data_IF_830983954186
#
_entry.id   IF_830983954186
#
_cell.length_a   1.000
_cell.length_b   1.000
_cell.length_c   1.000
_cell.angle_alpha   90.00
_cell.angle_beta   90.00
_cell.angle_gamma   90.00
#
_symmetry.space_group_name_H-M   'P 1'
#
loop_
_entity.id
_entity.type
_entity.pdbx_description
1 polymer ?
#
# COMPACT_ATOMS: atom_id res chain seq x y z
N UNK A 1 4.77 17.84 10.27
CA UNK A 1 3.94 17.02 8.89
C UNK A 1 2.56 16.54 9.51
N UNK A 2 1.58 16.64 9.56
CA UNK A 2 0.19 15.90 9.94
C UNK A 2 -0.44 14.68 8.98
N UNK A 3 -0.20 13.66 9.53
CA UNK A 3 -0.86 12.19 8.89
C UNK A 3 -2.35 11.91 9.27
N UNK A 4 -2.69 11.72 8.47
CA UNK A 4 -4.47 10.89 8.89
C UNK A 4 -4.65 9.67 8.10
N UNK A 5 -4.51 8.66 8.85
CA UNK A 5 -5.42 7.11 8.90
C UNK A 5 -6.95 7.25 8.80
N UNK A 6 -7.47 6.84 8.10
CA UNK A 6 -8.91 6.56 8.14
C UNK A 6 -9.42 5.11 8.07
N UNK A 7 -9.44 4.39 9.02
CA UNK A 7 -10.01 3.02 9.61
C UNK A 7 -9.21 3.16 10.88
N UNK A 8 -9.46 2.69 11.81
CA UNK A 8 -8.80 2.53 13.56
C UNK A 8 -8.47 0.83 13.41
N UNK A 9 -8.85 -0.14 12.78
CA UNK A 9 -9.17 -1.35 12.53
C UNK A 9 -7.42 -1.74 12.70
N UNK A 10 -6.73 -3.13 12.60
CA UNK A 10 -5.81 -3.69 13.13
C UNK A 10 -4.62 -3.30 12.14
N UNK A 11 -4.76 -2.80 10.77
CA UNK A 11 -3.79 -2.33 9.75
C UNK A 11 -3.38 -0.73 9.78
N UNK A 12 -4.88 -0.18 10.45
CA UNK A 12 -4.81 1.48 10.47
C UNK A 12 -4.12 2.04 12.10
N UNK A 13 -4.39 0.69 12.63
CA UNK A 13 -3.44 0.92 14.43
C UNK A 13 -1.92 1.11 14.07
N UNK A 14 -1.49 0.08 13.12
CA UNK A 14 -0.17 -0.49 12.70
C UNK A 14 0.49 0.75 12.31
N UNK A 15 -0.47 1.06 11.42
CA UNK A 15 0.17 2.47 10.67
C UNK A 15 0.32 3.38 11.54
N UNK A 16 -0.63 4.41 12.45
CA UNK A 16 -0.60 4.94 13.26
C UNK A 16 0.92 4.53 14.34
N UNK A 17 1.08 3.30 14.71
CA UNK A 17 2.25 2.96 15.42
C UNK A 17 3.13 3.33 14.94
N UNK A 18 3.40 2.49 13.79
CA UNK A 18 4.80 2.42 12.85
C UNK A 18 5.36 4.09 12.66
N UNK A 19 4.54 5.16 12.69
CA UNK A 19 4.58 6.15 11.69
C UNK A 19 5.08 6.98 13.39
N UNK A 20 4.36 7.00 14.53
CA UNK A 20 4.64 7.55 15.87
C UNK A 20 5.90 6.81 15.92
N UNK A 21 6.74 5.70 16.52
CA UNK A 21 7.56 5.46 16.69
C UNK A 21 9.01 5.93 15.81
N UNK A 22 8.69 5.92 14.66
CA UNK A 22 9.87 6.81 13.73
C UNK A 22 10.19 8.18 13.78
N UNK A 23 8.65 8.98 14.79
CA UNK A 23 8.64 10.90 15.26
C UNK A 23 9.18 11.16 14.11
N UNK A 24 8.75 10.90 13.07
CA UNK A 24 9.56 12.22 11.65
C UNK A 24 7.62 13.07 11.39
N UNK A 25 7.10 11.99 11.72
CA UNK A 25 5.48 13.34 11.76
C UNK A 25 5.21 14.19 13.14
N UNK A 26 4.28 15.26 13.09
CA UNK A 26 4.27 15.73 14.62
C UNK A 26 2.93 15.53 14.91
N UNK A 27 1.61 14.88 14.12
CA UNK A 27 0.43 14.54 14.44
C UNK A 27 0.39 13.61 13.74
N UNK A 28 -0.39 12.47 13.92
CA UNK A 28 -1.55 11.01 13.33
C UNK A 28 -2.72 11.28 13.94
N UNK A 29 -3.56 11.56 13.46
CA UNK A 29 -5.12 11.81 13.65
C UNK A 29 -5.68 10.20 12.92
N UNK A 30 -6.24 9.38 14.02
CA UNK A 30 -6.92 7.79 13.37
C UNK A 30 -7.97 8.52 13.57
N UNK A 31 -8.68 8.28 12.47
CA UNK A 31 -10.14 8.25 12.60
C UNK A 31 -11.01 6.96 12.02
N UNK A 32 -12.14 6.79 12.74
CA UNK A 32 -13.17 5.54 12.50
C UNK A 32 -14.50 5.96 12.56
N UNK A 33 -15.14 5.51 12.26
CA UNK A 33 -16.66 5.51 12.31
C UNK A 33 -17.24 4.99 13.54
N UNK A 34 -16.39 3.85 14.23
CA UNK A 34 -16.91 3.42 15.67
C UNK A 34 -16.60 4.24 16.86
N UNK A 35 -18.28 4.60 17.18
CA UNK A 35 -17.81 5.61 18.49
C UNK A 35 -16.64 4.96 19.13
N UNK A 36 -15.72 5.85 20.03
CA UNK A 36 -14.77 5.83 21.16
C UNK A 36 -13.47 4.76 20.28
N UNK A 37 -13.59 4.33 19.45
CA UNK A 37 -13.02 2.92 19.08
C UNK A 37 -11.47 3.30 18.62
N UNK A 38 -11.24 4.42 17.57
CA UNK A 38 -10.08 5.76 17.41
C UNK A 38 -9.22 6.11 18.72
N UNK A 39 -10.25 6.49 19.61
CA UNK A 39 -9.96 7.22 20.78
C UNK A 39 -8.97 6.56 21.43
N UNK A 40 -9.86 5.30 21.76
CA UNK A 40 -9.28 4.04 22.86
C UNK A 40 -7.78 3.62 21.95
N UNK A 41 -7.84 3.34 21.01
CA UNK A 41 -6.33 3.02 20.06
C UNK A 41 -5.43 4.51 19.98
N UNK A 42 -5.50 5.74 19.70
CA UNK A 42 -4.67 6.73 20.13
C UNK A 42 -4.33 6.89 21.42
N UNK A 43 -5.15 6.51 22.42
CA UNK A 43 -4.75 6.73 24.09
C UNK A 43 -3.98 5.34 24.58
N UNK A 44 -3.89 4.32 23.93
CA UNK A 44 -3.28 2.74 24.13
C UNK A 44 -1.95 3.47 23.70
N UNK A 45 -2.09 3.59 22.26
CA UNK A 45 -0.50 4.08 21.31
C UNK A 45 0.37 5.24 22.19
N UNK A 46 -0.42 6.45 22.85
CA UNK A 46 0.40 6.78 23.23
C UNK A 46 0.92 6.85 24.90
N UNK A 47 0.26 5.95 25.13
CA UNK A 47 0.77 5.35 26.55
C UNK A 47 2.07 4.93 26.12
N UNK A 48 2.91 3.97 25.29
CA UNK A 48 3.82 3.51 24.86
C UNK A 48 5.34 4.39 24.15
N UNK A 49 4.46 5.73 23.98
CA UNK A 49 5.39 6.89 23.46
C UNK A 49 6.76 6.97 24.84
N UNK A 50 6.42 7.21 26.00
CA UNK A 50 7.76 7.02 27.14
C UNK A 50 8.32 6.09 26.76
N UNK A 51 7.84 4.74 26.66
CA UNK A 51 8.68 4.16 26.34
C UNK A 51 9.55 3.68 25.15
N UNK A 52 8.96 4.11 23.71
CA UNK A 52 9.41 3.95 22.88
C UNK A 52 10.28 5.21 22.20
N UNK A 53 10.27 5.90 23.12
CA UNK A 53 11.21 7.35 23.09
C UNK A 53 10.56 8.73 21.73
N UNK A 54 9.38 8.53 21.74
CA UNK A 54 8.52 9.34 20.22
C UNK A 54 7.77 10.27 20.74
N UNK A 55 7.52 11.74 20.28
CA UNK A 55 6.92 12.71 20.51
C UNK A 55 5.88 12.78 20.06
N UNK A 56 5.27 12.11 19.05
CA UNK A 56 4.47 12.42 17.64
C UNK A 56 3.08 12.39 18.21
N UNK A 57 2.61 13.25 18.12
CA UNK A 57 1.18 13.20 18.82
C UNK A 57 -0.06 12.21 18.12
N UNK A 58 -0.41 10.99 18.60
CA UNK A 58 -1.51 10.35 18.06
C UNK A 58 -3.04 10.78 18.67
N UNK A 59 -3.68 11.25 18.21
CA UNK A 59 -5.30 11.81 18.42
C UNK A 59 -6.48 11.08 17.32
N UNK A 60 -7.17 10.08 18.39
CA UNK A 60 -8.01 9.46 17.78
C UNK A 60 -9.52 10.31 17.94
N UNK A 61 -10.27 10.05 16.84
CA UNK A 61 -11.56 10.67 15.92
C UNK A 61 -12.68 10.02 15.93
N UNK A 62 -13.65 9.80 16.40
CA UNK A 62 -14.79 9.38 15.83
C UNK A 62 -15.96 10.31 14.70
N UNK A 63 -15.74 9.83 13.92
CA UNK A 63 -16.58 10.42 12.39
C UNK A 63 -15.75 11.97 12.19
N UNK A 64 -15.60 12.07 12.58
CA UNK A 64 -15.25 14.02 12.62
C UNK A 64 -14.30 14.03 11.83
N UNK A 65 -14.59 14.02 10.49
CA UNK A 65 -13.39 14.24 9.33
C UNK A 65 -12.61 15.96 9.78
N UNK A 66 -13.17 17.06 10.18
CA UNK A 66 -13.21 18.62 10.37
C UNK A 66 -11.21 18.23 11.34
N UNK A 67 -11.46 17.44 11.89
CA UNK A 67 -10.60 17.39 12.35
C UNK A 67 -8.65 16.75 11.90
N UNK A 68 -9.38 16.48 10.12
CA UNK A 68 -8.37 15.77 8.90
C UNK A 68 -7.51 17.10 8.79
N UNK A 69 -7.88 18.56 9.12
CA UNK A 69 -7.55 19.47 8.40
C UNK A 69 -6.36 19.85 8.52
N UNK A 70 -5.46 19.79 7.43
CA UNK A 70 -4.22 20.27 6.75
C UNK A 70 -3.55 19.03 7.04
N UNK A 71 -4.43 18.13 6.88
CA UNK A 71 -3.04 16.99 6.51
C UNK A 71 -2.52 16.89 5.29
N UNK A 72 -0.66 16.55 5.74
CA UNK A 72 -0.10 16.36 4.63
C UNK A 72 -0.22 15.33 3.65
N UNK A 73 0.07 14.05 4.36
CA UNK A 73 -0.55 12.66 3.61
C UNK A 73 -2.06 12.24 4.65
N UNK A 74 -2.72 11.40 3.68
CA UNK A 74 -3.87 10.62 4.77
C UNK A 74 -3.65 8.95 4.09
N UNK A 75 -3.78 8.10 4.88
CA UNK A 75 -3.66 6.82 4.93
C UNK A 75 -5.62 6.16 4.66
N UNK A 76 -5.80 5.51 3.49
CA UNK A 76 -6.97 5.37 3.69
C UNK A 76 -6.87 3.13 3.91
N UNK A 77 -7.23 3.16 5.01
CA UNK A 77 -7.19 1.86 5.11
C UNK A 77 -8.98 1.02 5.10
N UNK A 78 -9.86 2.02 5.41
CA UNK A 78 -11.02 1.50 5.74
C UNK A 78 -12.10 1.09 4.85
N UNK A 79 -12.64 -0.11 4.59
CA UNK A 79 -13.43 -0.81 4.15
C UNK A 79 -13.39 -2.48 5.03
N UNK A 80 -14.62 -3.15 4.65
CA UNK A 80 -15.03 -4.45 4.59
C UNK A 80 -14.72 -5.48 4.30
N UNK A 81 -13.96 -6.55 5.55
CA UNK A 81 -13.72 -8.12 4.51
C UNK A 81 -14.64 -8.87 3.88
N UNK A 82 -14.72 -9.84 3.21
CA UNK A 82 -15.60 -10.16 2.66
C UNK A 82 -16.27 -11.36 3.57
N UNK A 83 -17.23 -11.08 3.50
CA UNK A 83 -18.52 -11.67 4.64
C UNK A 83 -19.19 -13.02 3.56
N UNK A 84 -19.24 -14.39 4.35
CA UNK A 84 -19.85 -15.60 4.10
C UNK A 84 -21.11 -15.21 2.80
N UNK A 85 -21.07 -15.72 1.81
CA UNK A 85 -22.45 -15.31 0.96
C UNK A 85 -22.43 -14.43 -0.02
N UNK A 86 -21.38 -13.27 0.36
CA UNK A 86 -20.92 -12.14 -0.40
C UNK A 86 -20.57 -12.12 -1.66
N UNK A 87 -20.86 -11.99 -2.89
CA UNK A 87 -20.16 -11.56 -4.08
C UNK A 87 -18.82 -10.82 -4.27
N UNK A 88 -17.91 -11.18 -4.97
CA UNK A 88 -16.44 -10.26 -5.29
C UNK A 88 -16.64 -8.97 -5.88
N UNK A 89 -18.28 -8.87 -6.83
CA UNK A 89 -18.74 -7.51 -6.98
C UNK A 89 -19.57 -6.58 -5.88
N UNK A 90 -20.26 -7.19 -5.33
CA UNK A 90 -20.55 -6.61 -3.99
C UNK A 90 -19.60 -5.77 -2.96
N UNK A 91 -18.88 -6.90 -2.62
CA UNK A 91 -17.17 -6.54 -2.15
C UNK A 91 -16.70 -5.09 -2.69
N UNK A 92 -16.54 -5.50 -3.80
CA UNK A 92 -15.86 -4.24 -4.42
C UNK A 92 -17.03 -2.77 -4.77
N UNK A 93 -18.03 -3.32 -4.85
CA UNK A 93 -19.02 -1.86 -4.81
C UNK A 93 -19.33 -1.13 -3.06
N UNK A 94 -19.22 -2.26 -2.22
CA UNK A 94 -19.13 -1.81 -0.77
C UNK A 94 -17.87 -0.93 -0.98
N UNK A 95 -16.58 -1.78 -0.90
CA UNK A 95 -15.27 -0.38 -0.30
C UNK A 95 -15.62 0.42 -1.22
N UNK A 96 -15.62 0.39 -2.73
CA UNK A 96 -15.64 1.23 -3.63
C UNK A 96 -16.52 2.83 -3.20
N UNK A 97 -17.69 2.55 -2.63
CA UNK A 97 -18.38 3.77 -1.82
C UNK A 97 -18.04 4.25 -0.70
N UNK A 98 -17.24 2.94 0.07
CA UNK A 98 -16.51 3.48 1.41
C UNK A 98 -15.62 4.36 0.90
N UNK A 99 -14.36 4.12 -0.22
CA UNK A 99 -13.03 4.68 -0.37
C UNK A 99 -13.50 6.28 -1.06
N UNK A 100 -14.97 6.32 -1.75
CA UNK A 100 -15.15 7.71 -2.35
C UNK A 100 -15.79 8.42 -1.10
N UNK A 101 -16.32 8.19 -0.47
CA UNK A 101 -16.98 9.06 0.48
C UNK A 101 -15.62 9.23 1.91
N UNK A 102 -14.76 8.57 1.70
CA UNK A 102 -13.65 9.11 2.86
C UNK A 102 -12.62 9.63 1.84
N UNK A 103 -12.39 9.35 1.05
CA UNK A 103 -12.09 10.48 0.11
C UNK A 103 -12.45 12.01 0.19
N UNK A 104 -13.69 12.03 -0.48
CA UNK A 104 -14.45 13.65 -0.51
C UNK A 104 -14.48 13.78 0.75
N UNK A 105 -14.50 13.02 1.77
CA UNK A 105 -13.98 13.98 3.11
C UNK A 105 -12.49 14.51 3.38
N UNK A 106 -11.89 14.15 3.04
CA UNK A 106 -10.41 14.37 3.26
C UNK A 106 -10.33 15.49 2.09
N UNK A 107 -10.51 15.34 1.02
CA UNK A 107 -10.12 16.15 0.38
C UNK A 107 -10.83 18.07 0.79
N UNK A 108 -12.11 17.62 1.16
CA UNK A 108 -12.89 18.56 1.47
C UNK A 108 -12.25 19.52 2.62
N UNK A 109 -11.66 18.90 3.94
CA UNK A 109 -10.14 19.56 4.91
C UNK A 109 -8.90 19.67 4.04
N UNK A 110 -8.59 18.67 3.34
CA UNK A 110 -7.45 18.98 2.98
C UNK A 110 -7.12 18.87 1.68
N UNK A 111 -7.04 20.00 0.86
CA UNK A 111 -7.56 19.60 -0.55
C UNK A 111 -6.19 19.42 -1.39
N UNK A 112 -5.08 19.65 -0.72
CA UNK A 112 -3.59 18.92 -1.05
C UNK A 112 -3.21 18.09 -1.03
N UNK A 113 -4.16 17.28 -0.18
CA UNK A 113 -3.32 15.93 0.72
C UNK A 113 -2.87 14.62 -0.45
N UNK A 114 -1.61 14.12 0.07
CA UNK A 114 -1.17 13.17 -0.57
C UNK A 114 -1.86 11.74 0.08
N UNK A 115 -2.54 10.89 -0.94
CA UNK A 115 -3.29 9.50 -0.78
C UNK A 115 -2.14 8.18 -1.03
N UNK A 116 -3.01 7.54 0.50
CA UNK A 116 -2.07 6.64 0.24
C UNK A 116 -3.11 5.41 0.23
N UNK A 117 -3.58 4.47 -0.54
CA UNK A 117 -4.42 3.58 -0.52
C UNK A 117 -3.88 2.44 0.11
N UNK A 118 -4.48 1.70 0.83
CA UNK A 118 -4.51 0.21 1.42
C UNK A 118 -5.54 -0.58 1.23
N UNK A 119 -6.76 -0.03 1.40
CA UNK A 119 -8.24 -0.71 0.87
C UNK A 119 -8.74 -1.57 -0.37
N UNK A 120 -8.65 -3.30 -0.08
CA UNK A 120 -8.44 -3.67 -1.39
C UNK A 120 -9.52 -3.97 -1.87
N UNK A 121 -10.06 -4.06 -2.91
CA UNK A 121 -9.07 -4.28 -4.16
C UNK A 121 -7.96 -3.11 -4.44
N UNK A 122 -6.99 -3.19 -3.96
CA UNK A 122 -5.97 -1.85 -3.83
C UNK A 122 -5.40 -1.04 -4.84
N UNK A 123 -5.57 -1.62 -6.64
CA UNK A 123 -5.22 -0.98 -7.62
C UNK A 123 -6.65 -0.74 -7.97
N UNK A 124 -7.81 -1.27 -8.03
CA UNK A 124 -9.02 -0.53 -8.12
C UNK A 124 -9.61 0.67 -7.26
N UNK A 125 -8.98 0.51 -5.99
CA UNK A 125 -9.21 1.41 -5.13
C UNK A 125 -8.49 2.54 -5.52
N UNK A 126 -7.33 2.81 -5.77
CA UNK A 126 -6.38 3.88 -6.58
C UNK A 126 -7.25 4.38 -7.41
N UNK A 127 -7.66 3.38 -8.21
CA UNK A 127 -8.10 4.61 -9.59
C UNK A 127 -9.83 4.77 -9.34
N UNK A 128 -10.61 4.43 -8.05
CA UNK A 128 -11.66 5.04 -8.05
C UNK A 128 -10.99 6.50 -7.47
N UNK A 129 -9.81 6.79 -6.44
CA UNK A 129 -9.70 7.92 -5.83
C UNK A 129 -9.25 8.64 -7.32
N UNK A 130 -8.52 8.12 -8.01
CA UNK A 130 -8.41 9.42 -9.41
C UNK A 130 -9.28 9.76 -10.05
N UNK A 131 -10.49 9.08 -10.00
CA UNK A 131 -11.71 9.13 -10.74
C UNK A 131 -12.62 10.00 -9.60
N UNK A 132 -12.35 9.88 -8.47
CA UNK A 132 -13.47 10.40 -7.56
C UNK A 132 -12.83 12.11 -6.82
N UNK A 133 -11.60 12.16 -7.36
CA UNK A 133 -11.08 13.46 -6.65
C UNK A 133 -10.38 14.08 -7.90
N UNK A 134 -10.33 15.59 -7.28
CA UNK A 134 -9.20 16.11 -8.34
C UNK A 134 -7.54 16.15 -7.82
N UNK A 135 -7.61 15.68 -7.10
CA UNK A 135 -5.82 15.40 -7.00
C UNK A 135 -4.66 15.16 -8.10
N UNK A 136 -3.79 15.45 -7.98
CA UNK A 136 -2.83 15.53 -9.20
C UNK A 136 -2.45 14.16 -8.80
N UNK A 137 -2.42 12.94 -9.85
CA UNK A 137 -2.08 11.91 -10.45
C UNK A 137 -0.46 11.52 -9.54
N UNK A 138 -0.14 12.48 -9.25
CA UNK A 138 1.29 12.44 -8.50
C UNK A 138 0.96 12.26 -6.55
N UNK A 139 -0.06 12.51 -6.54
CA UNK A 139 -0.52 12.70 -4.83
C UNK A 139 -1.26 11.23 -4.69
N UNK A 140 -1.31 10.06 -5.54
CA UNK A 140 -2.06 8.88 -5.49
C UNK A 140 -1.51 8.06 -5.37
N UNK A 141 -1.52 7.21 -4.55
CA UNK A 141 -0.48 6.02 -4.16
C UNK A 141 -1.08 4.71 -3.68
N UNK A 142 -1.09 3.75 -4.44
CA UNK A 142 -1.63 2.57 -3.89
C UNK A 142 -0.43 1.66 -3.38
N UNK A 143 -0.27 1.46 -2.18
CA UNK A 143 1.07 0.94 -1.29
C UNK A 143 1.00 -0.27 -1.78
N UNK A 144 0.22 -1.54 -2.76
CA UNK A 144 0.37 -2.91 -2.51
C UNK A 144 2.17 -3.42 -2.53
N UNK A 145 2.44 -3.31 -4.03
CA UNK A 145 3.94 -3.59 -4.54
C UNK A 145 4.83 -3.38 -3.26
N UNK A 146 5.03 -2.32 -2.24
CA UNK A 146 6.04 -2.38 -1.27
C UNK A 146 5.46 -3.11 -0.45
N UNK A 147 4.55 -3.72 0.20
CA UNK A 147 4.36 -4.72 0.56
C UNK A 147 4.81 -6.06 -0.20
N UNK A 148 4.52 -6.12 -1.23
CA UNK A 148 4.81 -7.51 -1.47
C UNK A 148 6.08 -7.69 -2.12
N UNK A 149 6.76 -6.62 -1.86
CA UNK A 149 8.16 -6.61 -2.56
C UNK A 149 8.97 -6.87 -0.87
N UNK A 150 8.65 -6.52 0.37
CA UNK A 150 8.82 -6.99 1.82
C UNK A 150 8.65 -8.56 1.49
N UNK A 151 7.72 -9.25 1.24
CA UNK A 151 7.47 -10.51 1.27
C UNK A 151 8.57 -11.30 0.30
N UNK A 152 8.52 -10.35 -0.78
CA UNK A 152 9.71 -11.03 -1.57
C UNK A 152 11.13 -11.50 -0.97
N UNK A 153 11.41 -9.95 -1.07
CA UNK A 153 12.46 -10.19 0.20
C UNK A 153 13.16 -10.93 1.20
N UNK A 154 11.28 -11.06 2.05
CA UNK A 154 11.89 -11.91 3.43
C UNK A 154 11.58 -13.72 2.42
N UNK A 155 10.75 -14.16 1.52
CA UNK A 155 11.67 -15.49 1.41
C UNK A 155 12.59 -15.63 0.34
N UNK A 156 13.76 -14.60 -0.61
CA UNK A 156 15.17 -14.76 -0.59
C UNK A 156 15.84 -15.25 0.27
N UNK A 157 15.59 -14.27 1.44
CA UNK A 157 16.70 -14.11 2.37
C UNK A 157 16.53 -15.46 3.09
N UNK A 158 15.21 -16.06 3.18
CA UNK A 158 14.74 -17.38 3.51
C UNK A 158 15.65 -18.46 2.90
N UNK A 159 15.72 -18.65 1.67
CA UNK A 159 15.83 -19.42 0.65
C UNK A 159 17.41 -19.21 0.30
N UNK A 160 18.44 -18.00 1.06
CA UNK A 160 19.67 -17.50 0.45
C UNK A 160 20.08 -17.75 2.16
N UNK A 161 19.38 -18.34 3.30
CA UNK A 161 19.90 -18.52 4.97
C UNK A 161 20.41 -17.22 5.03
N UNK A 162 20.29 -15.89 4.89
CA UNK A 162 21.01 -14.74 5.05
C UNK A 162 20.03 -13.64 5.89
N UNK A 163 20.56 -12.67 5.86
CA UNK A 163 20.18 -11.34 6.79
C UNK A 163 19.39 -10.55 5.31
N UNK A 164 18.03 -10.54 6.26
CA UNK A 164 17.09 -9.79 4.62
C UNK A 164 17.78 -8.42 4.92
N UNK A 165 17.96 -7.69 5.48
CA UNK A 165 18.84 -6.01 5.44
C UNK A 165 19.93 -6.19 3.88
N UNK A 166 20.09 -7.50 3.80
CA UNK A 166 21.00 -7.76 2.70
C UNK A 166 20.96 -7.92 1.34
N UNK A 167 19.54 -8.22 1.34
CA UNK A 167 18.98 -8.94 -0.17
C UNK A 167 17.53 -7.47 -0.54
N UNK A 168 17.77 -7.48 -1.92
CA UNK A 168 17.24 -6.45 -2.92
C UNK A 168 16.43 -7.13 -3.80
N UNK A 169 15.36 -6.79 -4.02
CA UNK A 169 13.97 -7.58 -4.65
C UNK A 169 12.65 -6.38 -4.89
N UNK A 170 12.03 -6.97 -6.11
CA UNK A 170 11.35 -5.92 -6.07
C UNK A 170 9.88 -7.15 -6.97
N UNK A 171 8.30 -6.38 -6.37
CA UNK A 171 7.05 -7.44 -6.93
C UNK A 171 6.85 -6.02 -7.85
N UNK A 172 6.23 -6.32 -9.09
CA UNK A 172 5.67 -5.01 -9.43
C UNK A 172 3.99 -5.54 -10.27
N UNK A 173 3.21 -4.85 -11.05
CA UNK A 173 1.89 -5.12 -11.64
C UNK A 173 0.78 -5.37 -10.51
N UNK A 174 -0.63 -6.50 -10.53
CA UNK A 174 -1.38 -5.88 -10.16
C UNK A 174 -1.30 -6.66 -8.09
N UNK A 175 -1.76 -5.74 -7.10
CA UNK A 175 -1.82 -6.96 -6.17
C UNK A 175 -2.52 -7.40 -5.94
N UNK A 176 -2.40 -8.61 -6.58
CA UNK A 176 -3.18 -9.55 -6.25
C UNK A 176 -2.36 -11.16 -6.41
N UNK A 177 -2.82 -12.37 -6.05
CA UNK A 177 -2.43 -13.62 -5.90
C UNK A 177 -1.03 -14.07 -7.25
N UNK A 178 -2.69 -13.67 -8.55
CA UNK A 178 -2.29 -14.26 -9.44
C UNK A 178 -1.92 -13.03 -10.59
N UNK A 179 -1.62 -11.31 -10.15
CA UNK A 179 -1.63 -10.50 -10.92
C UNK A 179 -0.41 -10.22 -10.37
N UNK A 180 0.66 -10.37 -8.88
CA UNK A 180 1.84 -10.12 -8.89
C UNK A 180 2.93 -10.70 -10.08
N UNK A 181 3.97 -9.80 -9.93
CA UNK A 181 5.09 -10.50 -11.18
C UNK A 181 6.27 -9.85 -10.02
N UNK A 182 7.10 -10.91 -9.35
CA UNK A 182 8.33 -10.57 -8.68
C UNK A 182 9.41 -10.61 -10.01
N UNK A 183 10.41 -9.70 -9.50
CA UNK A 183 11.29 -9.29 -11.31
C UNK A 183 12.64 -10.15 -10.56
N UNK A 184 12.23 -11.26 -9.62
CA UNK A 184 13.61 -12.27 -9.54
C UNK A 184 15.02 -12.18 -9.95
N UNK A 185 14.75 -11.92 -11.55
CA UNK A 185 16.35 -11.14 -12.46
C UNK A 185 17.01 -10.12 -12.15
N UNK A 186 16.22 -9.31 -11.20
CA UNK A 186 16.77 -8.29 -10.91
C UNK A 186 17.37 -7.98 -9.39
N UNK A 187 17.20 -9.43 -8.59
CA UNK A 187 16.86 -9.37 -7.27
C UNK A 187 18.33 -9.96 -7.03
N UNK A 188 19.41 -9.35 -5.97
CA UNK A 188 20.05 -9.30 -5.26
C UNK A 188 21.02 -9.34 -3.94
N UNK A 189 21.86 -9.94 -4.02
CA UNK A 189 22.06 -10.39 -2.50
C UNK A 189 23.56 -9.30 -2.70
N UNK A 190 23.39 -8.41 -1.55
CA UNK A 190 24.69 -7.14 -1.92
C UNK A 190 24.87 -7.21 -3.25
N UNK A 191 24.18 -6.70 -4.24
CA UNK A 191 24.95 -6.42 -5.05
C UNK A 191 24.94 -7.60 -6.61
N UNK A 192 24.65 -8.65 -5.60
CA UNK A 192 25.14 -9.63 -6.68
C UNK A 192 23.80 -10.55 -7.33
N UNK A 193 24.01 -10.99 -8.21
CA UNK A 193 22.64 -11.54 -8.70
C UNK A 193 21.96 -12.85 -7.97
N UNK A 194 20.95 -12.59 -7.58
CA UNK A 194 20.21 -14.22 -6.67
C UNK A 194 20.30 -14.99 -7.87
N UNK A 195 20.23 -15.25 -9.11
CA UNK A 195 21.17 -16.05 -9.99
C UNK A 195 22.45 -16.82 -9.73
N UNK A 196 23.02 -16.44 -8.86
CA UNK A 196 24.23 -17.24 -8.71
C UNK A 196 24.26 -17.85 -8.12
N UNK A 197 23.46 -17.69 -6.91
CA UNK A 197 22.98 -18.43 -5.34
C UNK A 197 21.93 -19.36 -5.73
N UNK A 198 21.50 -19.57 -6.13
CA UNK A 198 19.73 -20.35 -6.50
C UNK A 198 19.94 -20.36 -7.53
N UNK A 199 19.18 -21.84 -7.68
CA UNK A 199 18.64 -22.30 -9.19
C UNK A 199 17.53 -21.79 -9.65
N UNK A 200 16.86 -21.82 -10.78
CA UNK A 200 16.15 -21.17 -11.43
C UNK A 200 14.67 -22.18 -10.77
N UNK A 201 14.48 -23.22 -10.42
CA UNK A 201 13.56 -23.96 -9.71
C UNK A 201 13.23 -23.21 -8.58
N UNK A 202 14.63 -22.86 -7.54
CA UNK A 202 14.21 -22.19 -6.32
C UNK A 202 13.37 -21.06 -6.64
N UNK A 203 14.27 -20.24 -7.67
CA UNK A 203 13.48 -18.70 -7.60
C UNK A 203 12.21 -18.80 -8.07
N UNK A 204 11.65 -19.87 -8.67
CA UNK A 204 10.61 -19.66 -9.21
C UNK A 204 9.54 -19.98 -7.86
N UNK A 205 10.13 -21.22 -7.29
CA UNK A 205 9.75 -21.27 -6.04
C UNK A 205 9.32 -19.85 -4.79
N UNK A 206 10.09 -19.46 -4.84
CA UNK A 206 10.47 -18.10 -3.88
C UNK A 206 9.37 -16.88 -4.38
N UNK A 207 9.29 -16.90 -5.93
CA UNK A 207 8.27 -16.37 -6.53
C UNK A 207 6.57 -16.61 -6.39
N UNK A 208 6.45 -17.78 -6.16
CA UNK A 208 5.13 -18.59 -5.85
C UNK A 208 4.84 -18.39 -4.21
N UNK A 209 5.66 -18.25 -4.12
CA UNK A 209 5.26 -18.32 -2.02
C UNK A 209 5.11 -16.77 -1.85
N UNK A 210 5.74 -15.85 -2.57
CA UNK A 210 5.68 -14.55 -2.78
C UNK A 210 3.80 -14.09 -3.55
N UNK A 211 3.98 -14.61 -4.18
CA UNK A 211 2.44 -14.74 -4.84
C UNK A 211 1.07 -15.19 -3.23
N UNK A 212 1.20 -16.10 -3.24
CA UNK A 212 0.57 -16.62 -2.25
C UNK A 212 0.62 -16.53 -0.65
N UNK A 213 1.46 -15.12 -0.12
CA UNK A 213 2.08 -15.37 0.67
C UNK A 213 0.91 -14.33 1.81
N UNK A 214 -0.17 -13.17 1.21
CA UNK A 214 -1.17 -13.24 2.09
C UNK A 214 -2.30 -13.74 2.34
N UNK A 215 -2.70 -14.64 1.48
CA UNK A 215 -3.54 -15.94 1.34
C UNK A 215 -2.76 -16.79 2.25
N UNK A 216 -1.67 -16.91 3.10
CA UNK A 216 -0.85 -17.78 3.57
C UNK A 216 -1.30 -17.19 5.08
N UNK A 217 -0.61 -16.02 5.38
CA UNK A 217 -0.77 -15.36 6.58
C UNK A 217 -2.67 -15.33 6.75
N UNK A 218 -3.83 -15.16 6.13
CA UNK A 218 -5.00 -15.28 6.56
C UNK A 218 -5.25 -16.18 7.25
N UNK A 219 -4.85 -17.47 6.28
CA UNK A 219 -5.09 -18.92 6.82
C UNK A 219 -4.96 -19.54 8.18
N UNK A 220 -2.84 -18.27 8.23
CA UNK A 220 -2.58 -19.05 9.83
C UNK A 220 -3.20 -17.62 10.87
N UNK A 221 -3.72 -16.80 10.44
CA UNK A 221 -4.16 -15.97 11.39
C UNK A 221 -5.12 -15.81 11.92
N UNK A 222 -6.73 -16.43 10.58
CA UNK A 222 -7.80 -16.21 10.80
C UNK A 222 -8.65 -14.74 10.21
N UNK A 223 -7.13 -13.90 10.04
CA UNK A 223 -7.62 -12.10 9.48
C UNK A 223 -6.56 -11.81 8.71
N UNK A 224 -6.34 -11.02 8.02
CA UNK A 224 -5.68 -10.35 7.10
C UNK A 224 -4.12 -9.81 7.96
N UNK A 225 -3.20 -9.95 7.05
CA UNK A 225 -2.06 -9.09 8.13
C UNK A 225 -2.05 -7.91 7.91
N UNK A 226 -1.24 -7.42 9.54
CA UNK A 226 -1.30 -5.48 9.58
C UNK A 226 -0.11 -4.77 9.85
N UNK A 227 0.99 -5.93 10.45
CA UNK A 227 2.01 -5.11 10.80
C UNK A 227 3.02 -4.57 9.47
N UNK A 228 3.16 -5.71 8.81
CA UNK A 228 4.22 -5.79 7.44
C UNK A 228 3.72 -4.36 6.87
N UNK A 229 2.21 -4.46 6.00
CA UNK A 229 0.98 -3.15 6.07
C UNK A 229 1.49 -2.14 6.21
N UNK A 230 1.46 -2.16 7.98
CA UNK A 230 1.52 -0.61 8.92
C UNK A 230 3.05 -0.41 8.74
N UNK A 231 4.10 -1.39 8.26
CA UNK A 231 5.27 -0.83 8.42
C UNK A 231 5.67 -0.38 6.89
N UNK A 232 5.21 -0.98 5.86
CA UNK A 232 5.32 -0.23 4.53
C UNK A 232 4.56 0.95 4.58
N UNK A 233 3.71 1.28 4.57
CA UNK A 233 2.64 2.46 5.01
C UNK A 233 3.65 3.48 5.05
N UNK A 234 4.18 3.17 6.49
CA UNK A 234 5.26 4.07 7.27
C UNK A 234 6.54 4.41 6.73
N UNK A 235 6.75 3.58 5.56
CA UNK A 235 8.07 3.80 5.08
C UNK A 235 7.58 4.47 3.77
N UNK A 236 6.58 4.45 3.11
CA UNK A 236 5.88 5.64 2.19
C UNK A 236 6.07 6.83 2.69
N UNK A 237 4.80 7.05 3.64
CA UNK A 237 4.57 8.31 4.79
C UNK A 237 6.44 8.75 5.17
N UNK A 238 7.18 8.56 5.44
CA UNK A 238 8.64 8.76 5.46
C UNK A 238 9.04 9.23 4.59
N UNK A 239 8.95 8.32 3.37
CA UNK A 239 9.70 9.06 1.83
C UNK A 239 9.50 10.25 1.60
N UNK A 240 7.77 10.78 1.82
CA UNK A 240 7.23 11.75 1.70
C UNK A 240 7.69 12.97 2.97
N UNK A 241 7.80 12.57 4.22
CA UNK A 241 7.81 13.34 5.21
C UNK A 241 9.53 13.86 5.12
N UNK A 242 9.98 13.43 4.81
CA UNK A 242 11.84 13.46 5.29
C UNK A 242 12.40 13.46 3.70
N UNK A 243 11.41 13.97 2.32
CA UNK A 243 12.24 14.49 0.95
C UNK A 243 13.02 13.27 0.81
N UNK A 244 12.68 11.59 0.67
CA UNK A 244 13.94 10.54 0.97
C UNK A 244 14.28 10.73 -0.87
N UNK A 245 13.29 10.62 -1.84
CA UNK A 245 13.85 9.92 -3.16
C UNK A 245 13.93 8.58 -3.26
N UNK A 246 13.22 7.80 -2.45
CA UNK A 246 13.27 6.52 -1.96
C UNK A 246 12.32 5.80 -3.57
N UNK A 247 13.07 4.80 -4.29
CA UNK A 247 12.46 3.81 -5.10
C UNK A 247 11.51 3.06 -4.23
N UNK A 248 10.05 3.20 -4.73
CA UNK A 248 9.25 1.55 -4.14
C UNK A 248 8.42 1.34 -5.70
N UNK A 249 7.89 0.16 -5.41
CA UNK A 249 6.72 -0.23 -6.34
C UNK A 249 5.96 0.00 -5.73
N UNK A 250 4.98 0.98 -6.52
CA UNK A 250 3.54 1.69 -5.96
C UNK A 250 2.71 1.39 -6.79
N UNK A 251 1.34 1.21 -6.91
CA UNK A 251 0.30 1.19 -7.70
C UNK A 251 0.10 2.82 -8.00
N UNK A 252 0.39 3.44 -9.09
CA UNK A 252 0.10 4.72 -9.74
C UNK A 252 -0.65 4.43 -11.09
N UNK A 253 -1.38 5.43 -11.50
CA UNK A 253 -1.91 5.81 -12.64
C UNK A 253 -1.24 5.38 -13.75
N UNK A 254 -1.29 5.20 -14.46
CA UNK A 254 -0.32 5.06 -15.87
C UNK A 254 -1.09 5.99 -17.33
N UNK A 255 -0.30 6.83 -18.06
CA UNK A 255 -0.85 7.46 -18.91
C UNK A 255 0.11 7.11 -20.28
N UNK A 256 0.94 5.97 -20.21
CA UNK A 256 1.77 5.27 -21.07
C UNK A 256 2.65 4.43 -20.91
N UNK A 257 3.29 4.88 -19.76
CA UNK A 257 4.27 4.14 -19.09
C UNK A 257 4.17 2.85 -19.47
N UNK A 258 5.40 1.89 -19.71
CA UNK A 258 4.86 0.46 -20.08
C UNK A 258 3.91 -0.07 -20.85
N UNK A 259 3.52 0.67 -21.92
CA UNK A 259 2.76 1.12 -22.58
C UNK A 259 0.87 0.69 -22.83
N UNK A 260 1.15 1.05 -21.12
CA UNK A 260 -0.52 0.55 -20.70
C UNK A 260 -0.77 2.41 -20.32
N UNK A 261 -2.27 2.79 -20.63
CA UNK A 261 -2.58 3.45 -20.37
C UNK A 261 -4.35 3.80 -19.33
N UNK A 262 -4.61 4.65 -18.53
CA UNK A 262 -5.54 4.41 -17.52
C UNK A 262 -5.91 3.53 -17.17
N UNK A 263 -4.79 3.24 -16.07
CA UNK A 263 -4.99 2.19 -15.12
C UNK A 263 -3.93 2.45 -13.95
N UNK A 264 -4.19 1.62 -12.91
CA UNK A 264 -3.62 1.83 -11.44
C UNK A 264 -3.11 0.54 -11.40
N UNK A 265 -1.30 -0.02 -11.80
CA UNK A 265 -0.81 -0.68 -11.58
C UNK A 265 0.46 -0.48 -10.71
N UNK A 266 0.93 -1.38 -10.29
CA UNK A 266 2.46 -1.83 -9.23
C UNK A 266 3.41 -1.24 -10.24
N UNK A 267 4.19 -0.35 -9.96
CA UNK A 267 5.62 0.31 -10.91
C UNK A 267 6.59 0.66 -10.28
N UNK A 268 7.54 0.41 -10.40
CA UNK A 268 8.43 1.66 -9.65
C UNK A 268 8.25 2.83 -10.15
N UNK A 269 8.26 3.30 -8.57
CA UNK A 269 8.76 5.08 -8.75
C UNK A 269 9.45 5.41 -7.29
N UNK A 270 9.61 7.07 -7.95
CA UNK A 270 10.47 7.50 -6.97
C UNK A 270 9.40 8.27 -6.18
N UNK A 271 9.20 8.34 -4.78
CA UNK A 271 8.66 8.55 -4.12
C UNK A 271 9.55 9.66 -2.91
N UNK A 272 9.43 11.37 -3.18
CA UNK A 272 9.89 12.29 -2.25
C UNK A 272 8.63 13.55 -1.75
N UNK A 273 8.89 14.42 -1.55
CA UNK A 273 7.93 15.40 -0.84
C UNK A 273 7.03 15.57 -1.57
N UNK A 274 6.99 15.32 -2.96
CA UNK A 274 5.71 15.89 -3.79
C UNK A 274 5.13 14.41 -4.47
N UNK A 275 5.15 13.65 -3.45
CA UNK A 275 4.35 12.11 -3.79
C UNK A 275 5.26 11.53 -5.01
N UNK A 276 4.63 10.64 -5.59
CA UNK A 276 5.63 10.34 -6.91
C UNK A 276 5.71 11.37 -7.90
N UNK A 277 7.37 11.37 -7.94
CA UNK A 277 7.91 12.09 -8.86
C UNK A 277 8.45 11.84 -9.80
N UNK A 278 8.49 10.54 -9.89
CA UNK A 278 9.19 9.68 -11.35
C UNK A 278 8.59 8.54 -11.21
N UNK A 279 8.08 7.97 -12.48
CA UNK A 279 7.64 6.90 -12.70
C UNK A 279 9.27 5.99 -13.12
N UNK A 280 9.30 5.03 -12.67
CA UNK A 280 10.66 4.19 -13.31
C UNK A 280 10.77 3.25 -14.15
N UNK A 281 10.31 2.97 -15.99
CA UNK A 281 10.44 2.42 -16.57
C UNK A 281 11.76 0.76 -16.89
N UNK A 282 11.29 -0.03 -15.62
CA UNK A 282 12.63 -1.42 -16.17
C UNK A 282 12.22 -1.78 -16.90
N UNK A 283 13.33 -2.16 -18.19
CA UNK A 283 13.80 -2.70 -19.10
C UNK A 283 12.74 -4.54 -18.69
N UNK A 284 12.00 -4.62 -19.27
CA UNK A 284 11.28 -6.15 -19.27
C UNK A 284 11.64 -6.90 -19.97
N UNK A 285 11.64 -8.37 -19.86
CA UNK A 285 12.20 -9.18 -20.98
C UNK A 285 10.81 -9.54 -21.37
N UNK A 286 10.44 -10.75 -22.56
CA UNK A 286 9.44 -10.54 -23.00
C UNK A 286 8.06 -11.47 -22.74
N UNK A 287 8.48 -12.41 -21.34
CA UNK A 287 8.19 -12.77 -20.66
C UNK A 287 7.38 -12.31 -19.65
N UNK A 288 8.29 -11.38 -19.02
CA UNK A 288 8.38 -10.20 -18.06
C UNK A 288 6.70 -9.15 -18.74
N UNK A 289 6.98 -8.74 -19.64
CA UNK A 289 5.96 -7.98 -20.79
C UNK A 289 4.54 -8.63 -20.62
N UNK A 290 4.35 -9.96 -21.06
CA UNK A 290 3.45 -10.56 -21.24
C UNK A 290 2.57 -11.18 -19.97
N UNK A 291 3.24 -11.27 -18.76
CA UNK A 291 2.73 -11.50 -17.63
C UNK A 291 2.18 -9.73 -17.19
N UNK A 292 2.81 -8.93 -17.38
CA UNK A 292 2.31 -7.44 -17.15
C UNK A 292 0.83 -7.17 -17.58
N UNK A 293 1.11 -7.44 -18.75
CA UNK A 293 0.12 -7.16 -19.65
C UNK A 293 -1.21 -8.16 -19.21
N UNK A 294 -1.26 -9.33 -18.81
CA UNK A 294 -2.05 -9.57 -18.60
C UNK A 294 -3.17 -9.25 -17.35
N UNK A 295 -1.78 -9.00 -16.17
CA UNK A 295 -2.37 -8.43 -14.81
C UNK A 295 -2.83 -7.71 -15.11
N UNK A 296 -2.36 -5.97 -15.76
CA UNK A 296 -2.94 -4.77 -16.24
C UNK A 296 -4.79 -5.02 -16.74
N UNK A 297 -4.58 -6.12 -17.44
CA UNK A 297 -5.96 -6.31 -18.11
C UNK A 297 -6.82 -6.81 -17.21
N UNK A 298 -6.17 -7.59 -16.29
CA UNK A 298 -6.78 -8.40 -15.01
C UNK A 298 -7.47 -7.23 -14.02
N UNK A 299 -6.76 -6.26 -13.81
CA UNK A 299 -7.15 -4.84 -13.12
C UNK A 299 -8.26 -4.43 -13.92
N UNK A 300 -7.92 -4.05 -15.23
CA UNK A 300 -9.08 -3.26 -15.70
C UNK A 300 -10.28 -4.14 -15.73
N UNK A 301 -10.45 -5.29 -15.47
CA UNK A 301 -11.67 -6.04 -15.24
C UNK A 301 -12.45 -5.77 -14.37
N UNK A 302 -11.77 -6.18 -13.38
CA UNK A 302 -11.85 -5.40 -11.71
C UNK A 302 -12.45 -4.15 -11.67
N UNK A 303 -12.02 -3.34 -12.40
CA UNK A 303 -12.32 -1.77 -12.62
C UNK A 303 -13.69 -1.66 -13.03
N UNK A 304 -14.10 -2.38 -14.05
CA UNK A 304 -15.62 -2.62 -14.14
C UNK A 304 -16.86 -2.37 -13.40
N UNK A 305 -16.71 -3.20 -11.76
CA UNK A 305 -17.36 -2.76 -10.72
C UNK A 305 -17.90 -1.38 -10.34
N UNK A 306 -16.92 -0.62 -10.85
CA UNK A 306 -16.83 0.57 -10.63
C UNK A 306 -17.54 1.46 -11.50
N UNK A 307 -18.43 1.80 -12.60
CA UNK A 307 -19.38 1.94 -13.24
C UNK A 307 -20.90 2.57 -12.62
N UNK A 308 -20.81 1.80 -10.84
CA UNK A 308 -22.40 1.42 -10.16
C UNK A 308 -21.79 3.01 -9.28
N UNK A 309 -20.46 3.49 -9.15
CA UNK A 309 -20.04 4.21 -8.33
C UNK A 309 -18.78 5.56 -8.56
N UNK A 310 -18.66 5.74 -9.91
CA UNK A 310 -18.23 6.70 -10.85
C UNK A 310 -19.29 7.41 -11.15
#
# INVERSE_FOLDING_TARGET
MKVTVVGAGAVGASCAEYIAIKDFASEVVLIDIKEGFAEGKAMDLMQTASLNGFDTRIVGVTNDYSKTAGSDVAVITSGIPRKPGMTREELIGTNANIVKSVVEHLVKYSPNVIVIVVSNPMDTMAYLVHKATKLPKNHIIGMGGALDSARFKYRLAEALNSPISDVDGMVIAAHSDSGMLPLTRLASYRGVPVTEFLSADRLNQVAEDTKVGGATLTKLLGTSAWYAPGAAVSALVQAIACDQKKLFPCSVLLEGEYGEKDVCVGVPVIIGRDGVEKIVEVKLNEAEKAKFAESTAAVREVNKALAGVL
#
